data_IF_831198476745
#
_entry.id   IF_831198476745
#
_cell.length_a   1.000
_cell.length_b   1.000
_cell.length_c   1.000
_cell.angle_alpha   90.00
_cell.angle_beta   90.00
_cell.angle_gamma   90.00
#
_symmetry.space_group_name_H-M   'P 1'
#
loop_
_entity.id
_entity.type
_entity.pdbx_description
1 polymer ?
#
# COMPACT_ATOMS: atom_id res chain seq x y z
N UNK A 1 20.50 -13.35 -19.54
CA UNK A 1 19.32 -13.84 -19.00
C UNK A 1 18.21 -13.71 -20.71
N UNK A 2 18.48 -15.14 -21.56
CA UNK A 2 18.24 -14.86 -22.84
C UNK A 2 16.73 -15.17 -22.75
N UNK A 3 16.30 -14.23 -23.67
CA UNK A 3 15.24 -14.12 -23.84
C UNK A 3 14.38 -15.05 -24.54
N UNK A 4 13.87 -15.87 -24.17
CA UNK A 4 13.04 -17.03 -24.94
C UNK A 4 12.31 -16.25 -26.14
N UNK A 5 12.27 -16.41 -27.35
CA UNK A 5 11.28 -15.89 -28.39
C UNK A 5 9.56 -15.92 -27.92
N UNK A 6 9.02 -14.41 -27.59
CA UNK A 6 7.53 -15.16 -27.25
C UNK A 6 6.61 -15.68 -28.26
N UNK A 7 6.03 -17.19 -27.63
CA UNK A 7 5.36 -17.62 -28.68
C UNK A 7 3.90 -17.13 -28.36
N UNK A 8 3.19 -16.60 -29.52
CA UNK A 8 1.97 -16.38 -29.34
C UNK A 8 0.82 -17.86 -30.11
N UNK A 9 -0.79 -17.51 -29.46
CA UNK A 9 -1.53 -18.62 -29.83
C UNK A 9 -1.83 -17.78 -31.14
N UNK A 10 -3.32 -18.29 -31.67
CA UNK A 10 -4.42 -18.23 -32.80
C UNK A 10 -4.97 -16.43 -32.14
N UNK A 11 -5.25 -16.00 -33.19
CA UNK A 11 -5.73 -14.99 -33.39
C UNK A 11 -7.14 -15.11 -33.08
N UNK A 12 -7.66 -14.42 -32.11
CA UNK A 12 -9.58 -14.45 -31.62
C UNK A 12 -10.24 -12.88 -32.62
N UNK A 13 -11.10 -12.91 -32.29
CA UNK A 13 -12.11 -11.94 -32.86
C UNK A 13 -11.60 -10.47 -32.64
N UNK A 14 -11.44 -9.72 -33.33
CA UNK A 14 -10.85 -8.17 -33.14
C UNK A 14 -11.76 -7.27 -31.81
N UNK A 15 -13.36 -7.69 -32.16
CA UNK A 15 -14.23 -6.85 -31.26
C UNK A 15 -13.98 -7.45 -29.74
N UNK A 16 -12.94 -8.92 -29.88
CA UNK A 16 -12.91 -9.26 -28.48
C UNK A 16 -11.46 -9.01 -27.88
N UNK A 17 -10.56 -8.60 -28.96
CA UNK A 17 -9.10 -8.65 -28.66
C UNK A 17 -9.03 -7.11 -28.03
N UNK A 18 -9.61 -6.05 -28.89
CA UNK A 18 -10.16 -4.95 -28.33
C UNK A 18 -10.73 -4.79 -26.84
N UNK A 19 -11.51 -5.50 -26.29
CA UNK A 19 -12.07 -5.32 -25.61
C UNK A 19 -11.69 -6.19 -24.20
N UNK A 20 -10.36 -7.27 -24.60
CA UNK A 20 -9.66 -7.51 -23.66
C UNK A 20 -8.37 -6.62 -23.25
N UNK A 21 -8.25 -5.84 -24.20
CA UNK A 21 -6.76 -4.55 -24.07
C UNK A 21 -7.36 -3.58 -23.20
N UNK A 22 -8.64 -3.12 -23.68
CA UNK A 22 -9.07 -2.10 -22.49
C UNK A 22 -9.15 -2.80 -21.27
N UNK A 23 -10.20 -3.75 -21.25
CA UNK A 23 -10.87 -4.36 -19.62
C UNK A 23 -9.12 -4.56 -18.98
N UNK A 24 -8.34 -5.13 -19.39
CA UNK A 24 -7.13 -4.97 -18.85
C UNK A 24 -6.03 -4.07 -17.84
N UNK A 25 -6.59 -2.96 -18.79
CA UNK A 25 -6.04 -1.65 -18.55
C UNK A 25 -7.08 -0.49 -18.37
N UNK A 26 -8.15 -0.95 -18.15
CA UNK A 26 -9.10 -0.22 -17.34
C UNK A 26 -9.86 -0.50 -15.81
N UNK A 27 -9.98 0.31 -14.80
CA UNK A 27 -10.45 -0.59 -13.79
C UNK A 27 -11.95 -0.66 -13.86
N UNK A 28 -12.14 -1.67 -13.30
CA UNK A 28 -13.95 -1.97 -13.16
C UNK A 28 -14.49 -0.78 -12.29
N UNK A 29 -15.70 -0.50 -12.36
CA UNK A 29 -16.54 0.21 -11.79
C UNK A 29 -16.96 -0.35 -10.19
N UNK A 30 -16.19 0.69 -9.15
CA UNK A 30 -16.93 0.15 -7.83
C UNK A 30 -17.77 -0.85 -7.49
N UNK A 31 -19.18 -0.37 -7.90
CA UNK A 31 -20.76 -0.25 -8.04
C UNK A 31 -20.65 -2.12 -8.30
N UNK A 32 -20.02 -1.95 -9.75
CA UNK A 32 -19.79 -3.73 -10.62
C UNK A 32 -19.37 -4.67 -9.60
N UNK A 33 -18.38 -4.25 -9.32
CA UNK A 33 -17.52 -5.06 -8.25
C UNK A 33 -18.48 -5.59 -7.18
N UNK A 34 -19.13 -4.94 -6.38
CA UNK A 34 -19.36 -5.09 -5.15
C UNK A 34 -20.71 -5.79 -5.15
N UNK A 35 -21.54 -5.11 -6.71
CA UNK A 35 -22.37 -6.22 -6.93
C UNK A 35 -22.09 -7.86 -7.17
N UNK A 36 -21.07 -8.03 -7.88
CA UNK A 36 -20.69 -9.40 -8.51
C UNK A 36 -19.93 -10.27 -7.13
N UNK A 37 -19.17 -9.48 -5.95
CA UNK A 37 -19.16 -10.00 -4.49
C UNK A 37 -20.10 -10.76 -4.04
N UNK A 38 -21.30 -9.66 -3.89
CA UNK A 38 -22.62 -10.25 -3.16
C UNK A 38 -23.31 -10.76 -3.89
N UNK A 39 -23.46 -11.34 -5.41
CA UNK A 39 -24.19 -11.81 -6.28
C UNK A 39 -23.44 -13.53 -6.24
N UNK A 40 -21.95 -13.56 -5.67
CA UNK A 40 -21.38 -15.00 -5.79
C UNK A 40 -20.84 -15.07 -4.84
N UNK A 41 -21.85 -16.15 -3.35
CA UNK A 41 -21.43 -16.24 -2.20
C UNK A 41 -20.54 -17.39 -2.23
N UNK A 42 -19.51 -17.63 -1.07
CA UNK A 42 -19.50 -18.95 -0.56
C UNK A 42 -20.25 -20.13 -0.12
N UNK A 43 -19.93 -21.05 -1.00
CA UNK A 43 -21.55 -22.17 -0.59
C UNK A 43 -21.36 -22.83 0.70
N UNK A 44 -21.78 -23.17 1.00
CA UNK A 44 -21.66 -23.80 2.74
C UNK A 44 -20.80 -25.01 2.77
N UNK A 45 -20.77 -25.90 1.80
CA UNK A 45 -19.97 -26.99 1.99
C UNK A 45 -18.35 -26.36 1.42
N UNK A 46 -17.95 -25.51 1.12
CA UNK A 46 -17.11 -24.54 0.75
C UNK A 46 -15.85 -23.20 1.40
N UNK A 47 -16.59 -23.58 2.71
CA UNK A 47 -16.53 -22.08 4.16
C UNK A 47 -14.74 -22.09 4.34
N UNK A 48 -13.97 -22.82 3.25
CA UNK A 48 -12.62 -21.90 2.53
C UNK A 48 -12.09 -21.27 1.91
N UNK A 49 -13.03 -21.30 1.32
CA UNK A 49 -12.78 -20.65 -0.31
C UNK A 49 -13.14 -19.16 0.44
N UNK A 50 -12.36 -18.54 1.07
CA UNK A 50 -12.44 -16.94 1.60
C UNK A 50 -10.83 -16.40 1.83
N UNK A 51 -10.70 -14.96 1.92
CA UNK A 51 -9.60 -14.72 1.69
C UNK A 51 -9.31 -15.08 2.93
N UNK A 52 -8.64 -15.41 3.65
CA UNK A 52 -7.72 -15.47 5.24
C UNK A 52 -7.25 -14.16 5.84
N UNK A 53 -7.63 -13.96 6.80
CA UNK A 53 -7.37 -12.96 7.36
C UNK A 53 -6.09 -13.11 8.22
N UNK A 54 -4.72 -11.94 8.53
CA UNK A 54 -4.00 -12.07 9.58
C UNK A 54 -4.71 -12.33 10.86
N UNK A 55 -3.93 -13.33 11.85
CA UNK A 55 -4.25 -13.34 13.39
C UNK A 55 -4.22 -12.09 13.53
N UNK A 56 -4.83 -11.44 14.87
CA UNK A 56 -5.20 -10.47 15.33
C UNK A 56 -4.17 -10.16 16.26
N UNK A 57 -3.08 -11.13 16.50
CA UNK A 57 -2.13 -10.88 17.61
C UNK A 57 -0.90 -10.00 16.63
N UNK A 58 -1.13 -11.00 15.10
CA UNK A 58 -0.05 -10.62 14.47
C UNK A 58 -0.33 -9.14 13.87
N UNK A 59 -1.55 -9.13 13.75
CA UNK A 59 -2.18 -7.76 12.95
C UNK A 59 -1.85 -6.41 13.82
N UNK A 60 -1.98 -6.25 15.21
CA UNK A 60 -1.92 -5.67 16.41
C UNK A 60 -0.38 -5.07 16.08
N UNK A 61 0.67 -6.31 15.64
CA UNK A 61 1.95 -5.98 16.15
C UNK A 61 2.41 -5.42 15.34
N UNK A 62 1.69 -5.14 13.49
CA UNK A 62 2.05 -4.23 12.74
C UNK A 62 2.45 -2.52 13.33
N UNK A 63 3.73 -2.37 13.10
CA UNK A 63 3.84 -0.76 13.79
C UNK A 63 3.56 0.45 12.52
N UNK A 64 3.35 -0.24 11.49
CA UNK A 64 3.53 1.05 10.36
C UNK A 64 2.81 0.25 9.21
N UNK A 65 1.99 1.46 8.21
CA UNK A 65 1.10 1.34 6.85
C UNK A 65 2.28 0.66 6.10
N UNK A 66 3.64 0.88 6.20
CA UNK A 66 4.23 -0.12 5.04
C UNK A 66 4.13 -1.38 5.25
N UNK A 67 3.89 -2.04 6.86
CA UNK A 67 4.12 -3.13 6.71
C UNK A 67 2.51 -4.05 6.58
N UNK A 68 1.58 -3.44 6.58
CA UNK A 68 -0.03 -3.74 6.62
C UNK A 68 -0.29 -3.42 4.96
N UNK A 69 0.14 -2.54 4.28
CA UNK A 69 -0.58 -2.29 2.76
C UNK A 69 -0.50 -3.07 1.79
N UNK A 70 1.28 -3.51 2.08
CA UNK A 70 1.46 -5.02 0.92
C UNK A 70 0.62 -6.00 1.20
N UNK A 71 0.01 -6.35 2.95
CA UNK A 71 -0.90 -7.79 2.83
C UNK A 71 -2.28 -7.59 2.27
N UNK A 72 -2.96 -5.58 2.73
CA UNK A 72 -4.34 -5.36 1.98
C UNK A 72 -4.48 -5.58 0.58
N UNK A 73 -3.17 -5.50 0.41
CA UNK A 73 -2.91 -5.35 -1.15
C UNK A 73 -3.34 -6.61 -1.77
N UNK A 74 -2.35 -7.51 -1.36
CA UNK A 74 -2.63 -8.72 -1.62
C UNK A 74 -3.83 -9.94 -1.17
N UNK A 75 -4.54 -8.84 -0.06
CA UNK A 75 -6.05 -9.61 0.20
C UNK A 75 -6.68 -9.12 -1.11
N UNK A 76 -6.83 -7.91 -1.62
CA UNK A 76 -7.55 -7.50 -2.31
C UNK A 76 -7.23 -8.15 -3.57
N UNK A 77 -6.27 -8.65 -4.04
CA UNK A 77 -5.77 -9.42 -5.30
C UNK A 77 -6.36 -10.86 -5.14
N UNK A 78 -6.19 -11.68 -4.10
CA UNK A 78 -6.75 -13.03 -3.89
C UNK A 78 -8.63 -12.46 -3.75
N UNK A 79 -8.82 -12.04 -2.94
CA UNK A 79 -10.38 -11.19 -3.22
C UNK A 79 -11.04 -11.74 -4.89
N UNK A 80 -10.38 -11.14 -5.76
CA UNK A 80 -10.46 -11.11 -6.98
C UNK A 80 -10.43 -12.61 -7.70
N UNK A 81 -9.57 -12.82 -7.07
CA UNK A 81 -9.01 -14.78 -7.35
C UNK A 81 -10.51 -15.58 -6.84
N UNK A 82 -10.92 -15.18 -5.68
CA UNK A 82 -11.75 -16.20 -4.83
C UNK A 82 -12.88 -15.83 -5.39
N UNK A 83 -13.29 -14.51 -5.48
CA UNK A 83 -14.96 -14.54 -6.53
C UNK A 83 -14.65 -15.46 -7.87
N UNK A 84 -13.66 -15.03 -8.81
CA UNK A 84 -13.42 -15.65 -9.71
C UNK A 84 -13.68 -17.02 -9.95
N UNK A 85 -13.27 -18.17 -8.47
CA UNK A 85 -13.25 -19.21 -8.51
C UNK A 85 -14.44 -19.71 -7.85
N UNK A 86 -15.08 -19.13 -7.07
CA UNK A 86 -16.77 -18.99 -6.84
C UNK A 86 -17.39 -18.84 -7.90
N UNK A 87 -17.17 -18.10 -9.00
CA UNK A 87 -18.24 -18.29 -10.15
C UNK A 87 -17.86 -19.73 -11.46
N UNK A 88 -16.24 -19.78 -11.31
CA UNK A 88 -16.18 -21.21 -11.59
C UNK A 88 -17.10 -22.13 -11.31
N UNK A 89 -16.92 -22.17 -10.04
CA UNK A 89 -17.66 -23.78 -8.91
C UNK A 89 -18.80 -23.08 -9.42
N UNK A 90 -19.50 -22.98 -9.36
CA UNK A 90 -20.88 -22.19 -9.83
C UNK A 90 -21.19 -22.84 -10.80
N UNK A 91 -20.73 -22.46 -12.36
CA UNK A 91 -20.62 -22.88 -13.50
C UNK A 91 -20.37 -23.78 -13.63
N UNK A 92 -19.52 -24.95 -13.25
CA UNK A 92 -19.43 -26.59 -13.13
C UNK A 92 -20.91 -26.80 -12.12
N UNK A 93 -21.09 -26.97 -11.53
CA UNK A 93 -22.20 -26.97 -10.72
C UNK A 93 -23.17 -27.06 -11.71
N UNK A 94 -23.67 -25.97 -12.45
CA UNK A 94 -24.74 -25.77 -13.61
C UNK A 94 -24.63 -26.84 -14.46
N UNK A 95 -23.26 -27.19 -15.45
CA UNK A 95 -22.76 -27.77 -16.11
C UNK A 95 -23.21 -29.48 -15.27
N UNK A 96 -23.04 -29.68 -14.66
CA UNK A 96 -23.02 -31.19 -14.08
C UNK A 96 -24.44 -31.37 -13.81
N UNK A 97 -25.13 -30.65 -13.10
CA UNK A 97 -26.60 -30.82 -13.26
C UNK A 97 -27.30 -30.63 -14.07
N UNK A 98 -26.85 -30.39 -15.39
CA UNK A 98 -27.61 -30.43 -16.57
C UNK A 98 -28.33 -29.37 -17.00
N UNK A 99 -27.84 -27.53 -16.09
CA UNK A 99 -28.34 -26.41 -15.86
C UNK A 99 -28.90 -25.72 -16.84
N UNK A 100 -29.08 -24.09 -16.73
CA UNK A 100 -28.96 -23.67 -17.96
C UNK A 100 -27.84 -23.30 -18.89
N UNK A 101 -27.30 -23.61 -19.66
CA UNK A 101 -26.22 -23.40 -20.45
C UNK A 101 -26.10 -21.23 -20.44
N UNK A 102 -27.25 -20.51 -20.63
CA UNK A 102 -26.92 -19.29 -20.55
C UNK A 102 -26.88 -18.65 -18.68
N UNK A 103 -27.10 -19.66 -17.95
CA UNK A 103 -26.53 -19.12 -16.70
C UNK A 103 -24.95 -19.13 -16.86
N UNK A 104 -23.87 -20.16 -17.44
CA UNK A 104 -22.99 -20.22 -17.89
C UNK A 104 -22.49 -19.44 -18.41
N UNK A 105 -23.00 -18.70 -19.52
CA UNK A 105 -22.71 -17.87 -20.52
C UNK A 105 -22.65 -16.17 -19.56
N UNK A 106 -23.45 -16.04 -18.75
CA UNK A 106 -23.79 -14.72 -18.16
C UNK A 106 -22.63 -14.81 -17.17
N UNK A 107 -22.47 -16.47 -16.30
CA UNK A 107 -21.53 -16.13 -15.15
C UNK A 107 -20.10 -15.99 -15.58
N UNK A 108 -19.78 -16.71 -16.71
CA UNK A 108 -18.34 -16.64 -18.03
C UNK A 108 -18.22 -15.41 -18.09
N UNK A 109 -18.83 -14.24 -18.32
CA UNK A 109 -18.82 -12.95 -18.41
C UNK A 109 -18.43 -12.49 -17.27
N UNK A 110 -19.45 -11.99 -16.26
CA UNK A 110 -18.67 -11.60 -14.58
C UNK A 110 -17.53 -12.28 -15.08
N UNK A 111 -17.13 -13.73 -14.86
CA UNK A 111 -15.54 -13.94 -14.55
C UNK A 111 -14.43 -13.57 -15.30
N UNK A 112 -14.96 -12.99 -16.56
CA UNK A 112 -14.11 -12.34 -17.44
C UNK A 112 -14.06 -10.78 -17.04
N UNK A 113 -15.38 -10.46 -16.12
CA UNK A 113 -14.85 -8.94 -15.76
C UNK A 113 -13.97 -9.14 -14.60
N UNK A 114 -14.02 -10.14 -13.80
CA UNK A 114 -13.21 -10.15 -12.30
C UNK A 114 -11.94 -10.53 -12.77
N UNK A 115 -11.86 -11.47 -13.53
CA UNK A 115 -10.11 -11.43 -13.89
C UNK A 115 -9.33 -10.77 -14.60
N UNK A 116 -9.99 -9.59 -15.54
CA UNK A 116 -9.68 -8.46 -15.79
C UNK A 116 -8.90 -7.76 -14.89
N UNK A 117 -10.38 -7.11 -14.27
CA UNK A 117 -9.84 -6.13 -12.80
C UNK A 117 -9.21 -6.86 -11.92
N UNK A 118 -8.74 -8.09 -11.80
CA UNK A 118 -7.65 -8.61 -11.07
C UNK A 118 -6.16 -8.08 -11.93
N UNK A 119 -5.96 -8.73 -12.89
CA UNK A 119 -5.09 -7.97 -13.68
C UNK A 119 -4.93 -6.27 -13.56
N UNK A 120 -5.63 -5.84 -14.04
CA UNK A 120 -5.51 -4.28 -13.95
C UNK A 120 -5.10 -4.27 -12.12
N UNK A 121 -5.60 -4.49 -11.33
CA UNK A 121 -5.32 -4.43 -10.07
C UNK A 121 -3.71 -4.71 -9.45
N UNK A 122 -3.42 -6.46 -10.05
CA UNK A 122 -2.05 -6.57 -9.72
C UNK A 122 -1.19 -5.57 -10.25
N UNK A 123 -1.35 -4.96 -11.79
CA UNK A 123 -0.33 -4.48 -12.71
C UNK A 123 0.30 -3.27 -11.57
N UNK A 124 -1.35 -2.14 -11.27
CA UNK A 124 -1.17 -1.01 -10.46
C UNK A 124 -0.32 -1.70 -8.91
N UNK A 125 -1.08 -2.54 -8.40
CA UNK A 125 -0.40 -2.71 -7.18
C UNK A 125 1.33 -2.51 -7.36
N UNK A 126 1.74 -3.53 -8.61
CA UNK A 126 3.68 -3.62 -8.58
C UNK A 126 4.17 -2.14 -8.90
N UNK A 127 3.43 -1.73 -9.85
CA UNK A 127 3.74 -0.07 -9.49
C UNK A 127 3.47 0.42 -8.80
N UNK A 128 2.72 0.33 -7.26
CA UNK A 128 2.90 1.20 -6.14
C UNK A 128 4.00 0.69 -5.37
N UNK A 129 4.26 -0.52 -5.14
CA UNK A 129 5.41 -0.80 -4.73
C UNK A 129 6.69 -0.67 -5.25
N UNK A 130 6.97 -0.62 -6.52
CA UNK A 130 8.12 0.18 -7.09
C UNK A 130 8.18 1.77 -7.17
N UNK A 131 7.47 2.01 -7.36
CA UNK A 131 7.36 3.55 -7.23
C UNK A 131 7.86 4.25 -5.77
N UNK A 132 7.78 3.84 -4.99
CA UNK A 132 8.90 3.85 -3.44
C UNK A 132 9.86 4.22 -3.26
N UNK A 133 10.72 3.38 -4.52
CA UNK A 133 12.39 3.04 -4.17
C UNK A 133 12.82 4.13 -5.39
N UNK A 134 12.00 4.03 -6.10
CA UNK A 134 12.26 5.46 -7.21
C UNK A 134 12.54 6.62 -6.72
N UNK A 135 13.90 7.72 -7.18
CA UNK A 135 14.21 8.99 -6.36
C UNK A 135 12.98 9.48 -6.99
N UNK A 136 12.92 10.80 -6.27
CA UNK A 136 11.72 11.68 -6.09
C UNK A 136 11.84 12.34 -7.13
N UNK A 137 12.69 12.99 -7.61
CA UNK A 137 12.66 13.47 -9.16
C UNK A 137 12.33 12.62 -10.35
N UNK A 138 12.57 11.65 -10.27
CA UNK A 138 11.90 10.63 -11.65
C UNK A 138 10.76 10.04 -11.04
N UNK A 139 9.83 10.05 -9.96
CA UNK A 139 8.66 9.73 -9.45
C UNK A 139 7.21 10.21 -10.49
N UNK A 140 7.64 11.48 -10.74
CA UNK A 140 6.59 11.61 -12.13
C UNK A 140 6.46 10.91 -13.09
N UNK A 141 7.46 10.91 -13.90
CA UNK A 141 7.49 9.57 -15.13
C UNK A 141 7.17 8.13 -14.64
N UNK A 142 6.85 7.90 -13.48
CA UNK A 142 6.37 6.54 -13.29
C UNK A 142 4.92 6.48 -12.74
N UNK A 143 3.97 7.45 -13.28
CA UNK A 143 2.76 7.53 -12.91
C UNK A 143 1.50 6.12 -13.04
N UNK A 144 1.30 6.02 -12.18
CA UNK A 144 0.33 4.50 -11.45
C UNK A 144 -0.52 4.32 -12.68
N UNK A 145 -1.14 5.46 -13.15
CA UNK A 145 -2.05 5.45 -14.30
C UNK A 145 -1.47 5.50 -16.23
N UNK A 146 -0.49 5.60 -16.08
CA UNK A 146 0.10 5.06 -17.42
C UNK A 146 -0.48 3.77 -17.64
N UNK A 147 -1.34 3.96 -19.01
CA UNK A 147 -1.33 1.89 -19.35
C UNK A 147 0.05 1.10 -19.14
N UNK A 148 -0.42 -0.03 -18.88
CA UNK A 148 0.84 -0.98 -19.14
C UNK A 148 0.38 -1.92 -20.02
N UNK A 149 1.86 -2.01 -20.87
CA UNK A 149 1.82 -2.58 -22.53
C UNK A 149 2.37 -4.04 -22.19
N UNK A 150 3.97 -4.46 -23.17
CA UNK A 150 4.71 -4.95 -22.58
C UNK A 150 5.60 -4.72 -21.31
N UNK A 151 5.79 -3.62 -21.40
CA UNK A 151 6.35 -2.49 -20.16
C UNK A 151 5.40 -2.12 -19.01
N UNK A 152 5.72 -2.19 -17.71
CA UNK A 152 4.79 -1.76 -16.48
C UNK A 152 4.77 -0.72 -16.64
N UNK A 153 5.71 0.30 -16.87
CA UNK A 153 5.56 1.77 -16.70
C UNK A 153 5.36 2.33 -18.32
N UNK A 154 5.02 1.31 -19.35
CA UNK A 154 4.82 1.80 -20.41
C UNK A 154 5.97 2.05 -21.70
N UNK A 155 6.00 1.96 -22.77
CA UNK A 155 7.04 1.78 -23.56
C UNK A 155 7.93 3.36 -24.01
N UNK A 156 7.08 4.24 -23.63
CA UNK A 156 7.63 5.57 -23.93
C UNK A 156 8.58 6.53 -22.12
N UNK A 157 8.83 5.28 -21.55
CA UNK A 157 9.58 5.59 -20.54
C UNK A 157 10.74 6.57 -20.45
N UNK A 158 11.80 5.82 -21.69
CA UNK A 158 13.05 6.84 -21.61
C UNK A 158 12.91 8.02 -22.02
N UNK A 159 11.70 8.60 -23.41
CA UNK A 159 11.06 9.76 -23.82
C UNK A 159 11.10 10.97 -22.65
N UNK A 160 9.77 9.93 -22.05
CA UNK A 160 9.92 10.77 -20.36
C UNK A 160 10.40 11.19 -19.51
N UNK A 161 11.54 10.28 -19.81
CA UNK A 161 12.41 11.15 -18.83
C UNK A 161 13.52 11.68 -19.41
N UNK A 162 14.07 12.06 -20.80
CA UNK A 162 14.59 13.11 -21.32
C UNK A 162 13.87 14.18 -21.40
N UNK A 163 12.00 14.31 -21.53
CA UNK A 163 11.78 15.32 -21.28
C UNK A 163 11.57 15.93 -20.34
N UNK A 164 11.49 15.08 -18.99
CA UNK A 164 11.86 15.72 -17.48
C UNK A 164 12.87 16.42 -17.20
N UNK A 165 14.25 16.15 -17.60
CA UNK A 165 15.63 16.50 -17.76
C UNK A 165 15.56 17.94 -18.56
N UNK A 166 14.48 17.97 -19.69
CA UNK A 166 14.65 19.22 -20.76
C UNK A 166 14.00 19.86 -19.73
N UNK A 167 12.75 19.41 -19.32
CA UNK A 167 11.89 20.30 -18.29
C UNK A 167 12.92 21.36 -17.39
N UNK A 168 13.36 20.42 -16.30
CA UNK A 168 13.98 20.41 -14.73
C UNK A 168 15.45 22.06 -15.65
N UNK A 169 16.40 21.21 -16.28
CA UNK A 169 16.60 22.41 -17.37
C UNK A 169 16.38 23.71 -17.54
N UNK A 170 15.36 24.05 -18.01
CA UNK A 170 14.44 25.12 -18.58
C UNK A 170 13.72 25.79 -17.09
N UNK A 171 13.21 24.96 -16.24
CA UNK A 171 12.69 25.85 -14.95
C UNK A 171 13.86 26.01 -14.09
N UNK A 172 15.16 25.56 -13.93
CA UNK A 172 15.91 26.16 -13.57
C UNK A 172 16.83 27.03 -14.07
N UNK A 173 16.74 27.43 -15.30
CA UNK A 173 16.96 28.85 -16.26
C UNK A 173 16.28 30.03 -15.51
N UNK A 174 14.64 29.64 -15.61
CA UNK A 174 13.27 30.23 -15.12
C UNK A 174 13.35 30.49 -13.33
N UNK A 175 14.12 30.07 -13.02
CA UNK A 175 14.17 30.08 -10.89
C UNK A 175 14.49 31.42 -11.20
N UNK A 176 13.28 32.44 -10.53
CA UNK A 176 14.08 33.12 -10.00
C UNK A 176 14.83 33.28 -8.35
N UNK A 177 15.62 34.27 -8.24
CA UNK A 177 16.61 34.30 -7.52
C UNK A 177 15.83 34.60 -6.08
N UNK A 178 15.60 34.05 -5.19
CA UNK A 178 14.68 34.42 -3.57
C UNK A 178 15.19 35.99 -3.43
N UNK A 179 15.94 35.80 -3.85
CA UNK A 179 16.57 37.50 -3.34
C UNK A 179 15.40 38.68 -3.33
N UNK A 180 13.80 38.10 -4.17
CA UNK A 180 13.55 39.37 -4.15
C UNK A 180 12.08 39.16 -2.96
N UNK A 181 12.22 37.78 -2.64
CA UNK A 181 11.54 37.61 -0.86
C UNK A 181 12.01 38.18 0.21
N UNK A 182 13.39 38.00 0.36
CA UNK A 182 14.19 38.61 1.75
C UNK A 182 14.20 39.87 2.30
N UNK A 183 13.56 41.10 0.69
CA UNK A 183 13.57 42.12 1.21
C UNK A 183 12.21 42.46 1.87
N UNK A 184 11.35 41.72 2.18
CA UNK A 184 10.28 41.36 3.43
C UNK A 184 10.38 41.05 5.17
N UNK A 185 11.28 40.47 5.19
CA UNK A 185 12.18 39.86 6.64
C UNK A 185 12.45 41.63 6.70
N UNK A 186 11.29 42.37 7.57
CA UNK A 186 11.15 42.82 8.98
C UNK A 186 12.81 43.34 8.82
N UNK A 187 12.92 44.45 8.70
CA UNK A 187 13.92 45.54 9.24
C UNK A 187 13.57 45.25 10.54
N UNK A 188 14.49 44.93 11.54
CA UNK A 188 14.97 44.80 13.00
C UNK A 188 14.95 45.92 13.73
N UNK A 189 13.63 46.53 13.98
CA UNK A 189 13.57 47.58 14.79
C UNK A 189 14.34 47.22 16.01
N UNK A 190 15.40 48.08 16.79
CA UNK A 190 15.66 47.85 17.64
C UNK A 190 15.39 47.84 19.07
N UNK A 191 14.60 46.27 19.69
CA UNK A 191 13.94 46.46 20.65
C UNK A 191 14.92 47.38 22.18
N UNK A 192 13.78 48.03 23.12
CA UNK A 192 14.17 48.60 24.13
C UNK A 192 15.43 48.03 24.88
N UNK A 193 16.81 48.98 25.66
CA UNK A 193 18.19 47.89 26.02
C UNK A 193 17.91 47.00 26.93
N UNK A 194 16.56 45.99 27.89
CA UNK A 194 16.61 45.79 28.66
C UNK A 194 16.23 44.14 28.77
N UNK A 195 16.20 43.11 27.64
CA UNK A 195 15.58 42.10 28.04
C UNK A 195 17.11 41.21 27.98
N UNK A 196 17.62 40.42 28.67
CA UNK A 196 19.11 39.53 27.99
C UNK A 196 18.65 37.72 28.01
N UNK A 197 18.62 37.51 26.70
CA UNK A 197 18.65 36.22 26.39
C UNK A 197 18.81 34.96 27.56
N UNK A 198 17.89 34.10 27.97
CA UNK A 198 18.67 33.16 28.63
C UNK A 198 19.48 32.16 28.31
N UNK A 199 20.91 32.39 29.13
CA UNK A 199 22.16 31.89 27.97
C UNK A 199 21.83 30.26 28.68
N UNK A 200 22.07 29.35 27.75
CA UNK A 200 22.51 28.01 27.85
C UNK A 200 23.08 27.51 29.26
N UNK A 201 23.40 27.06 30.28
CA UNK A 201 24.32 26.44 30.89
C UNK A 201 25.12 25.10 30.67
N UNK A 202 26.07 24.33 30.09
CA UNK A 202 26.73 23.52 30.58
C UNK A 202 27.34 23.14 31.51
N UNK A 203 26.77 21.85 32.65
CA UNK A 203 27.63 21.70 33.97
C UNK A 203 28.52 20.80 33.03
N UNK A 204 29.69 20.91 33.71
CA UNK A 204 30.86 20.18 33.71
C UNK A 204 31.14 19.26 35.14
N UNK A 205 31.76 18.11 35.38
CA UNK A 205 31.92 17.26 36.28
C UNK A 205 33.29 18.06 37.13
N UNK A 206 33.29 17.92 38.19
CA UNK A 206 34.56 17.75 39.22
C UNK A 206 34.30 16.58 40.11
N UNK A 207 35.91 16.12 40.28
CA UNK A 207 35.80 14.54 41.24
C UNK A 207 36.68 14.71 42.35
N UNK A 208 37.15 13.63 43.13
CA UNK A 208 37.71 13.56 43.81
C UNK A 208 37.35 14.18 45.73
N UNK A 209 36.89 13.37 46.77
CA UNK A 209 37.49 12.14 47.20
C UNK A 209 37.66 12.00 48.66
N UNK A 210 37.62 10.28 49.01
CA UNK A 210 37.69 9.85 50.05
C UNK A 210 37.61 10.15 51.63
N UNK A 211 36.96 9.95 52.22
CA UNK A 211 37.65 8.25 53.13
C UNK A 211 36.30 7.95 54.38
N UNK A 212 35.99 6.83 54.64
CA UNK A 212 35.89 6.25 55.78
C UNK A 212 34.53 6.67 56.80
N UNK A 213 33.77 5.36 57.32
CA UNK A 213 33.03 5.61 58.20
C UNK A 213 32.05 3.98 58.38
N UNK A 214 32.45 3.16 59.05
CA UNK A 214 31.87 1.61 59.59
C UNK A 214 30.57 2.16 60.09
N UNK A 215 29.38 0.35 60.48
CA UNK A 215 28.79 0.73 61.76
C UNK A 215 27.62 0.84 61.78
N UNK A 216 26.42 0.12 60.63
CA UNK A 216 25.90 -1.06 61.87
C UNK A 216 24.07 -0.35 61.85
N UNK A 217 23.01 -1.18 62.52
CA UNK A 217 22.59 -2.08 63.00
C UNK A 217 21.31 -2.85 62.61
N UNK A 218 20.77 -3.67 62.18
CA UNK A 218 20.04 -4.75 62.26
C UNK A 218 18.13 -3.84 62.48
N UNK A 219 17.21 -4.50 61.86
CA UNK A 219 15.87 -5.06 62.64
C UNK A 219 14.75 -4.29 63.20
N UNK A 220 13.51 -4.04 62.37
CA UNK A 220 12.62 -5.05 63.31
C UNK A 220 11.29 -4.67 62.19
N UNK A 221 10.48 -5.68 61.22
CA UNK A 221 9.69 -6.59 61.03
C UNK A 221 8.11 -6.10 61.98
N UNK A 222 7.31 -6.28 60.97
CA UNK A 222 6.12 -6.59 61.06
C UNK A 222 4.64 -5.95 61.91
N UNK A 223 3.63 -6.07 61.22
CA UNK A 223 2.69 -6.91 60.95
C UNK A 223 1.79 -6.58 60.16
N UNK A 224 0.98 -6.84 59.36
CA UNK A 224 -0.46 -8.02 59.13
C UNK A 224 -1.79 -7.80 59.26
N UNK A 225 -2.63 -8.15 58.44
CA UNK A 225 -3.90 -8.59 58.49
C UNK A 225 -4.86 -7.82 57.64
N UNK A 226 -5.40 -8.99 56.50
CA UNK A 226 -6.27 -9.65 56.23
C UNK A 226 -7.54 -9.22 56.59
N UNK A 227 -8.55 -9.13 55.28
CA UNK A 227 -9.43 -10.66 55.25
C UNK A 227 -10.21 -10.32 53.97
N UNK A 228 -10.71 -11.69 53.35
CA UNK A 228 -10.85 -12.18 52.29
C UNK A 228 -12.53 -12.08 52.35
N UNK A 229 -13.37 -12.35 51.47
CA UNK A 229 -15.21 -12.36 51.32
C UNK A 229 -15.25 -12.34 49.97
N UNK A 230 -15.86 -13.72 49.34
CA UNK A 230 -17.02 -13.86 47.91
C UNK A 230 -18.66 -13.05 48.23
N UNK A 231 -18.89 -12.78 47.66
CA UNK A 231 -20.35 -13.87 47.42
C UNK A 231 -21.27 -12.64 46.04
N UNK A 232 -21.81 -13.90 45.77
CA UNK A 232 -22.96 -13.50 44.68
C UNK A 232 -22.43 -13.12 43.09
#
# INVERSE_FOLDING_TARGET
MYEEPKKFGDSIDNQMAKLVDQAINKPMKTETLTKLEEQYLVPENCKRLQVPKVNKEIWRGFKSKKQRDPDLALQNVQKCMTTTLLMVVKSLNVMKSGGDMNEVKNTTKDMFKMLTHGIYTSNRKRKQLITPGISSKYRRVTEVDTPVTEYLFGDNLDTKLEDLEKEDRRTNKLSFNDSFLEERRVEKRPGPPWQKPPYFQPKHAKTSGQVHGQKGNKNKKMKAGFHNKDKR
#
